data_IF_701779126479
#
_entry.id   IF_701779126479
#
_cell.length_a   1.000
_cell.length_b   1.000
_cell.length_c   1.000
_cell.angle_alpha   90.00
_cell.angle_beta   90.00
_cell.angle_gamma   90.00
#
_symmetry.space_group_name_H-M   'P 1'
#
loop_
_entity.id
_entity.type
_entity.pdbx_description
1 polymer ?
#
# COMPACT_ATOMS: atom_id res chain seq x y z
N UNK A 1 -5.34 -72.09 -7.80
CA UNK A 1 -4.27 -71.24 -8.86
C UNK A 1 -4.72 -69.68 -8.59
N UNK A 2 -4.85 -68.87 -7.12
CA UNK A 2 -4.95 -67.69 -6.93
C UNK A 2 -4.40 -66.54 -7.56
N UNK A 3 -4.93 -65.63 -8.71
CA UNK A 3 -4.51 -64.96 -9.58
C UNK A 3 -5.10 -63.28 -8.46
N UNK A 4 -4.03 -62.96 -7.43
CA UNK A 4 -4.36 -61.68 -6.77
C UNK A 4 -4.09 -60.38 -8.05
N UNK A 5 -5.07 -59.87 -7.92
CA UNK A 5 -5.69 -58.29 -9.02
C UNK A 5 -5.16 -57.15 -8.08
N UNK A 6 -4.00 -56.72 -8.43
CA UNK A 6 -3.47 -55.26 -7.55
C UNK A 6 -4.54 -54.38 -7.80
N UNK A 7 -5.54 -53.46 -7.18
CA UNK A 7 -6.24 -52.27 -7.33
C UNK A 7 -4.82 -51.39 -7.23
N UNK A 8 -4.87 -50.37 -8.35
CA UNK A 8 -4.57 -49.59 -8.09
C UNK A 8 -4.92 -48.34 -8.04
N UNK A 9 -5.25 -47.48 -6.65
CA UNK A 9 -5.74 -46.57 -6.08
C UNK A 9 -5.42 -45.52 -6.81
N UNK A 10 -6.33 -44.55 -6.97
CA UNK A 10 -5.97 -42.89 -7.78
C UNK A 10 -5.88 -42.29 -6.69
N UNK A 11 -4.12 -41.79 -6.98
CA UNK A 11 -3.99 -40.65 -6.52
C UNK A 11 -4.76 -39.48 -6.44
N UNK A 12 -5.46 -39.00 -5.37
CA UNK A 12 -6.16 -37.83 -5.02
C UNK A 12 -5.18 -36.80 -5.11
N UNK A 13 -4.58 -35.95 -5.76
CA UNK A 13 -3.89 -34.79 -5.81
C UNK A 13 -4.49 -34.42 -4.75
N UNK A 14 -3.74 -33.77 -3.67
CA UNK A 14 -3.85 -32.90 -2.48
C UNK A 14 -4.16 -31.48 -3.17
N UNK A 15 -5.56 -31.00 -2.50
CA UNK A 15 -6.29 -29.94 -2.78
C UNK A 15 -5.40 -28.86 -2.01
N UNK A 16 -4.38 -27.78 -2.63
CA UNK A 16 -3.77 -27.31 -2.07
C UNK A 16 -4.33 -26.17 -1.39
N UNK A 17 -4.94 -26.10 -0.12
CA UNK A 17 -5.59 -25.61 0.94
C UNK A 17 -4.73 -24.59 1.75
N UNK A 18 -5.15 -23.08 0.29
CA UNK A 18 -3.98 -22.02 1.32
C UNK A 18 -4.37 -21.46 2.57
N UNK A 19 -3.40 -21.27 3.01
CA UNK A 19 -3.75 -21.06 5.02
C UNK A 19 -4.25 -19.82 4.52
N UNK A 20 -4.95 -19.47 5.82
CA UNK A 20 -5.30 -18.02 6.10
C UNK A 20 -4.46 -16.84 7.21
N UNK A 21 -3.94 -16.30 6.74
CA UNK A 21 -3.05 -15.22 7.51
C UNK A 21 -3.53 -14.19 8.19
N UNK A 22 -4.92 -13.76 7.73
CA UNK A 22 -5.72 -12.93 8.35
C UNK A 22 -7.38 -13.09 8.08
N UNK A 23 -8.36 -12.87 9.29
CA UNK A 23 -9.32 -12.61 9.12
C UNK A 23 -10.21 -11.08 9.10
N UNK A 24 -10.39 -10.44 8.40
CA UNK A 24 -11.09 -9.27 8.18
C UNK A 24 -12.42 -9.03 8.25
N UNK A 25 -13.49 -9.16 9.20
CA UNK A 25 -14.83 -9.77 8.89
C UNK A 25 -15.30 -10.84 8.15
N UNK A 26 -15.69 -10.35 6.87
CA UNK A 26 -16.05 -11.81 6.25
C UNK A 26 -15.08 -12.13 4.92
N UNK A 27 -14.17 -11.34 4.87
CA UNK A 27 -12.46 -11.43 4.16
C UNK A 27 -11.60 -12.10 4.34
N UNK A 28 -10.84 -12.46 3.68
CA UNK A 28 -9.42 -13.10 4.20
C UNK A 28 -8.31 -12.78 3.66
N UNK A 29 -7.33 -12.70 4.33
CA UNK A 29 -5.59 -12.36 3.40
C UNK A 29 -5.17 -13.86 3.67
N UNK A 30 -5.01 -14.49 2.58
CA UNK A 30 -4.21 -16.04 2.50
C UNK A 30 -2.69 -15.56 2.24
N UNK A 31 -1.99 -16.51 2.79
CA UNK A 31 -0.48 -16.56 3.43
C UNK A 31 -0.33 -16.76 1.57
N UNK A 32 -0.36 -16.90 0.63
CA UNK A 32 -0.16 -17.11 -0.90
C UNK A 32 -0.22 -15.81 -1.50
N UNK A 33 -1.49 -14.39 -0.92
CA UNK A 33 -1.51 -13.60 -0.58
C UNK A 33 -0.50 -12.37 -0.76
N UNK A 34 -0.14 -12.86 1.20
CA UNK A 34 0.66 -11.95 1.53
C UNK A 34 1.64 -12.14 1.45
N UNK A 35 2.69 -13.39 0.94
CA UNK A 35 3.44 -13.61 -0.05
C UNK A 35 3.66 -12.49 -1.22
N UNK A 36 2.99 -13.18 -2.19
CA UNK A 36 3.23 -12.13 -3.54
C UNK A 36 2.71 -10.40 -3.30
N UNK A 37 2.62 -10.37 -2.36
CA UNK A 37 2.04 -8.66 -1.92
C UNK A 37 3.80 -8.45 -1.00
N UNK A 38 4.23 -9.35 -0.28
CA UNK A 38 5.77 -9.27 -0.09
C UNK A 38 6.43 -8.62 -1.20
N UNK A 39 6.83 -9.77 -2.20
CA UNK A 39 7.50 -9.49 -3.32
C UNK A 39 7.03 -8.49 -4.11
N UNK A 40 5.74 -8.17 -4.69
CA UNK A 40 5.70 -7.01 -5.77
C UNK A 40 6.09 -5.60 -5.31
N UNK A 41 5.73 -5.52 -3.78
CA UNK A 41 5.95 -4.45 -3.36
C UNK A 41 7.49 -4.47 -2.97
N UNK A 42 8.20 -5.36 -3.14
CA UNK A 42 9.69 -5.30 -2.45
C UNK A 42 10.31 -4.88 -4.18
N UNK A 43 9.32 -5.32 -4.76
CA UNK A 43 10.04 -5.51 -6.48
C UNK A 43 9.70 -4.02 -6.84
N UNK A 44 9.12 -3.19 -6.42
CA UNK A 44 8.70 -1.80 -6.75
C UNK A 44 9.89 -0.53 -6.27
N UNK A 45 9.62 -1.26 -4.91
CA UNK A 45 11.07 -0.16 -4.23
C UNK A 45 11.75 -0.45 -4.17
N UNK A 46 13.03 -1.59 -4.76
CA UNK A 46 13.76 -2.13 -5.29
C UNK A 46 14.75 -2.75 -4.00
N UNK A 47 14.01 -3.33 -2.84
CA UNK A 47 14.63 -3.72 -1.61
C UNK A 47 14.39 -5.46 -1.73
N UNK A 48 14.92 -5.57 -0.97
CA UNK A 48 14.39 -7.16 -1.19
C UNK A 48 13.35 -7.67 -0.25
N UNK A 49 12.46 -8.72 -0.64
CA UNK A 49 11.72 -9.07 0.19
C UNK A 49 11.89 -9.34 1.77
N UNK A 50 11.12 -8.82 2.10
CA UNK A 50 11.60 -9.39 3.98
C UNK A 50 10.39 -10.50 4.40
N UNK A 51 10.34 -11.86 4.38
CA UNK A 51 9.94 -12.76 4.68
C UNK A 51 9.65 -13.35 6.26
N UNK A 52 10.28 -12.49 6.94
CA UNK A 52 10.56 -12.61 8.74
C UNK A 52 9.28 -12.37 9.52
N UNK A 53 8.96 -13.14 10.58
CA UNK A 53 7.91 -12.69 11.10
C UNK A 53 7.10 -11.48 11.38
N UNK A 54 8.24 -10.67 11.32
CA UNK A 54 8.25 -9.04 11.58
C UNK A 54 7.84 -8.68 10.01
N UNK A 55 8.20 -8.57 9.24
CA UNK A 55 8.03 -8.39 7.75
C UNK A 55 6.81 -9.12 7.47
N UNK A 56 6.37 -10.20 7.54
CA UNK A 56 4.86 -10.56 7.20
C UNK A 56 3.63 -9.67 7.91
N UNK A 57 3.87 -9.66 9.26
CA UNK A 57 3.09 -9.06 9.76
C UNK A 57 2.63 -7.56 9.42
N UNK A 58 3.79 -7.15 9.31
CA UNK A 58 3.96 -5.43 8.91
C UNK A 58 3.18 -5.36 7.26
N UNK A 59 3.38 -6.46 6.59
CA UNK A 59 3.00 -6.64 5.20
C UNK A 59 0.82 -6.76 5.57
N UNK A 60 0.85 -8.04 6.48
CA UNK A 60 -0.49 -8.45 6.64
C UNK A 60 -1.11 -6.92 7.60
N UNK A 61 -0.94 -6.12 8.32
CA UNK A 61 -1.42 -4.98 8.86
C UNK A 61 -1.47 -4.28 7.29
N UNK A 62 -0.59 -3.74 6.64
CA UNK A 62 -0.76 -3.20 5.60
C UNK A 62 -2.23 -3.79 4.69
N UNK A 63 -2.17 -4.63 4.31
CA UNK A 63 -3.23 -5.58 3.92
C UNK A 63 -4.55 -5.41 4.43
N UNK A 64 -4.36 -5.54 5.73
CA UNK A 64 -5.62 -5.64 6.18
C UNK A 64 -6.11 -3.81 6.28
N UNK A 65 -5.46 -2.64 6.23
CA UNK A 65 -5.90 -1.13 5.70
C UNK A 65 -6.61 -1.36 4.55
N UNK A 66 -5.57 -2.17 3.88
CA UNK A 66 -6.62 -2.26 1.91
C UNK A 66 -7.71 -2.97 2.26
N UNK A 67 -8.36 -3.71 2.84
CA UNK A 67 -9.27 -4.71 2.98
C UNK A 67 -10.12 -3.68 3.40
N UNK A 68 -9.82 -2.68 4.58
CA UNK A 68 -11.17 -1.83 4.82
C UNK A 68 -11.43 -0.87 4.23
N UNK A 69 -10.08 -0.24 3.52
CA UNK A 69 -10.18 1.03 2.68
C UNK A 69 -10.84 0.60 1.55
N UNK A 70 -11.05 -0.93 0.78
CA UNK A 70 -11.78 -1.35 -0.20
C UNK A 70 -13.07 -1.86 -0.49
N UNK A 71 -13.57 -2.31 1.28
CA UNK A 71 -15.08 -2.39 1.54
C UNK A 71 -15.48 -1.03 1.85
N UNK A 72 -14.97 0.43 2.35
CA UNK A 72 -15.40 1.45 2.04
C UNK A 72 -16.14 2.23 0.72
N UNK A 73 -15.07 1.76 -0.29
CA UNK A 73 -15.12 1.94 -1.91
C UNK A 73 -16.22 1.28 -2.15
N UNK A 74 -16.13 0.42 -1.90
CA UNK A 74 -17.45 -0.14 -2.44
C UNK A 74 -19.33 0.16 -1.90
N UNK A 75 -19.11 0.32 -0.57
CA UNK A 75 -20.15 0.52 0.37
C UNK A 75 -20.36 2.01 0.07
N UNK A 76 -19.09 2.86 -0.35
CA UNK A 76 -19.88 4.49 -0.43
C UNK A 76 -19.65 4.75 -1.99
N UNK A 77 -19.30 4.46 -2.97
CA UNK A 77 -19.27 4.24 -4.46
C UNK A 77 -18.69 5.28 -4.93
N UNK A 78 -17.32 5.21 -4.20
CA UNK A 78 -16.22 6.44 -4.54
C UNK A 78 -15.55 6.01 -6.35
N UNK A 79 -15.24 6.91 -6.52
CA UNK A 79 -14.73 6.54 -7.61
C UNK A 79 -13.77 5.87 -7.89
N UNK A 80 -12.93 4.85 -8.36
CA UNK A 80 -12.04 3.96 -8.85
C UNK A 80 -11.11 4.17 -9.95
N UNK A 81 -9.58 4.45 -9.91
CA UNK A 81 -9.48 5.07 -11.35
C UNK A 81 -9.34 4.44 -11.91
N UNK A 82 -9.11 4.07 -14.06
CA UNK A 82 -8.62 3.29 -15.01
C UNK A 82 -7.75 2.21 -14.77
N UNK A 83 -8.08 1.20 -14.97
CA UNK A 83 -6.23 0.37 -15.09
C UNK A 83 -5.98 0.97 -16.33
N UNK A 84 -6.11 1.60 -17.16
CA UNK A 84 -5.58 1.94 -18.05
C UNK A 84 -4.66 3.31 -17.51
N UNK A 85 -4.72 3.89 -16.82
CA UNK A 85 -4.24 4.95 -15.78
C UNK A 85 -2.99 4.51 -15.08
N UNK A 86 -2.72 3.58 -15.14
CA UNK A 86 -1.19 2.62 -14.55
C UNK A 86 -0.11 2.30 -15.69
N UNK A 87 -0.78 2.28 -17.16
CA UNK A 87 0.30 2.18 -18.14
C UNK A 87 1.65 3.20 -18.42
N UNK A 88 1.27 4.05 -18.35
CA UNK A 88 2.09 5.30 -18.23
C UNK A 88 3.44 5.20 -16.97
N UNK A 89 2.67 4.70 -15.82
CA UNK A 89 3.00 4.49 -14.39
C UNK A 89 3.98 3.33 -15.08
N UNK A 90 3.81 2.01 -15.47
CA UNK A 90 4.81 1.20 -15.96
C UNK A 90 5.35 1.23 -16.54
N UNK A 91 5.33 1.57 -17.77
CA UNK A 91 6.69 2.34 -18.62
C UNK A 91 7.54 2.97 -17.85
N UNK A 92 7.38 4.13 -17.51
CA UNK A 92 8.04 5.25 -17.15
C UNK A 92 9.26 4.17 -15.75
N UNK A 93 8.28 3.44 -15.13
CA UNK A 93 9.09 2.22 -13.87
C UNK A 93 9.94 1.45 -14.72
N UNK A 94 9.56 0.35 -16.24
CA UNK A 94 10.53 -0.09 -17.05
C UNK A 94 11.83 0.91 -17.06
N UNK A 95 11.35 1.93 -18.24
CA UNK A 95 12.58 2.84 -18.43
C UNK A 95 13.81 2.75 -17.69
N UNK A 96 12.96 3.41 -16.30
CA UNK A 96 14.06 4.00 -15.31
C UNK A 96 14.71 2.91 -14.44
N UNK A 97 14.43 1.51 -14.57
CA UNK A 97 14.56 0.56 -13.93
C UNK A 97 15.50 -0.75 -14.46
N UNK A 98 15.11 -0.93 -16.03
CA UNK A 98 15.50 -2.21 -17.10
C UNK A 98 15.85 -1.42 -18.14
N UNK A 99 17.15 -2.08 -18.55
CA UNK A 99 17.59 -1.54 -19.68
C UNK A 99 16.82 -2.48 -20.88
N UNK A 100 16.23 -3.17 -20.73
CA UNK A 100 15.01 -3.67 -21.76
C UNK A 100 13.96 -4.90 -21.31
N UNK A 101 12.77 -4.98 -21.92
CA UNK A 101 11.65 -5.98 -21.63
C UNK A 101 11.89 -7.34 -20.99
N UNK A 102 13.07 -7.74 -22.03
CA UNK A 102 13.74 -8.79 -21.52
C UNK A 102 14.26 -9.38 -19.79
N UNK A 103 15.05 -7.76 -19.82
CA UNK A 103 15.46 -8.00 -17.95
C UNK A 103 14.94 -7.76 -17.24
N UNK A 104 13.47 -7.15 -17.59
CA UNK A 104 12.52 -6.93 -17.00
C UNK A 104 11.55 -8.11 -16.61
N UNK A 105 10.72 -8.86 -17.85
CA UNK A 105 10.66 -10.35 -17.59
C UNK A 105 11.67 -11.08 -16.36
N UNK A 106 13.23 -11.12 -17.31
CA UNK A 106 13.57 -12.10 -15.91
C UNK A 106 13.43 -11.57 -14.55
N UNK A 107 14.26 -9.97 -14.36
CA UNK A 107 13.66 -9.84 -12.83
C UNK A 107 12.24 -10.37 -12.36
N UNK A 108 11.40 -9.71 -12.84
CA UNK A 108 9.70 -10.73 -12.55
C UNK A 108 9.56 -12.02 -12.49
N UNK A 109 10.58 -12.92 -13.21
CA UNK A 109 10.45 -14.33 -12.98
C UNK A 109 11.34 -14.92 -11.60
N UNK A 110 12.82 -13.83 -11.34
CA UNK A 110 13.12 -14.31 -10.84
C UNK A 110 13.05 -14.03 -9.27
N UNK A 111 11.87 -13.05 -8.96
CA UNK A 111 10.88 -12.63 -7.87
C UNK A 111 10.13 -13.68 -7.58
N UNK A 112 9.41 -14.51 -8.86
CA UNK A 112 8.18 -14.99 -8.94
C UNK A 112 7.01 -14.71 -8.68
N UNK A 113 7.12 -13.33 -9.55
CA UNK A 113 5.95 -12.58 -9.98
C UNK A 113 5.42 -12.51 -11.12
N UNK A 114 4.66 -11.40 -11.42
CA UNK A 114 3.89 -11.73 -12.45
C UNK A 114 3.67 -10.00 -12.84
N UNK A 115 3.81 -9.44 -14.30
CA UNK A 115 3.63 -8.00 -14.78
C UNK A 115 1.69 -7.72 -14.43
N UNK A 116 0.76 -8.64 -14.28
CA UNK A 116 -0.17 -8.24 -13.34
C UNK A 116 0.06 -8.42 -11.93
N UNK A 117 0.89 -8.78 -11.11
CA UNK A 117 0.81 -8.55 -9.99
C UNK A 117 1.54 -7.02 -9.74
N UNK A 118 2.42 -6.55 -10.86
CA UNK A 118 2.89 -4.96 -10.72
C UNK A 118 1.80 -4.26 -11.07
N UNK A 119 0.95 -4.30 -12.20
CA UNK A 119 -0.14 -3.49 -12.13
C UNK A 119 -1.36 -2.73 -11.65
N UNK A 120 -1.21 -4.22 -10.22
CA UNK A 120 -2.62 -5.03 -9.62
C UNK A 120 -2.09 -3.90 -8.59
N UNK A 121 -0.86 -4.10 -7.82
CA UNK A 121 -0.29 -2.91 -6.91
C UNK A 121 -0.28 -1.58 -7.23
N UNK A 122 0.42 -1.49 -8.91
CA UNK A 122 0.35 0.18 -9.05
C UNK A 122 -1.55 0.66 -9.08
N UNK A 123 -1.90 -0.10 -9.49
CA UNK A 123 -3.75 0.60 -9.17
C UNK A 123 -4.38 0.72 -8.07
N UNK A 124 -3.59 0.32 -7.37
CA UNK A 124 -4.14 0.20 -5.94
C UNK A 124 -3.34 1.82 -5.03
N UNK A 125 -2.69 1.31 -4.98
CA UNK A 125 -1.48 2.82 -5.37
C UNK A 125 -2.32 3.94 -5.16
N UNK A 126 -2.56 3.86 -6.77
CA UNK A 126 -3.15 5.16 -7.11
C UNK A 126 -4.71 5.11 -6.68
N UNK A 127 -5.54 4.09 -6.48
CA UNK A 127 -6.70 4.46 -5.63
C UNK A 127 -6.27 4.59 -4.62
N UNK A 128 -5.41 4.11 -3.68
CA UNK A 128 -5.76 4.82 -2.23
C UNK A 128 -5.46 6.41 -2.02
N UNK A 129 -4.44 6.99 -3.15
CA UNK A 129 -4.53 8.12 -2.96
C UNK A 129 -5.75 8.87 -3.44
N UNK A 130 -6.55 8.04 -4.41
CA UNK A 130 -7.97 9.35 -4.96
C UNK A 130 -8.34 8.92 -4.03
N UNK A 131 -8.64 8.01 -3.21
CA UNK A 131 -9.53 7.66 -2.00
C UNK A 131 -9.16 8.69 -1.15
N UNK A 132 -7.99 8.51 -0.81
CA UNK A 132 -7.42 10.00 0.02
C UNK A 132 -7.77 11.68 0.04
N UNK A 133 -7.76 11.83 -1.34
CA UNK A 133 -7.73 12.76 -1.75
C UNK A 133 -9.15 12.78 -1.69
N UNK A 134 -9.91 12.36 -2.43
CA UNK A 134 -11.97 12.44 -2.26
C UNK A 134 -12.77 12.41 -1.04
N UNK A 135 -12.16 11.78 -0.27
CA UNK A 135 -13.03 11.60 1.27
C UNK A 135 -12.29 12.17 1.88
N UNK A 136 -10.85 13.07 2.26
CA UNK A 136 -9.97 13.57 3.83
C UNK A 136 -9.59 14.63 3.16
N UNK A 137 -8.89 15.51 1.79
CA UNK A 137 -8.94 17.02 1.35
C UNK A 137 -9.92 17.71 1.60
N UNK A 138 -11.33 17.35 0.99
CA UNK A 138 -12.31 18.55 1.16
C UNK A 138 -12.56 18.74 2.27
N UNK A 139 -12.31 18.51 3.47
CA UNK A 139 -12.84 18.89 4.94
C UNK A 139 -11.79 19.82 5.49
N UNK A 140 -10.41 20.10 4.86
CA UNK A 140 -9.58 19.90 5.55
C UNK A 140 -9.28 21.75 5.56
N UNK A 141 -9.33 22.79 6.26
CA UNK A 141 -8.75 24.01 6.12
C UNK A 141 -7.97 24.63 6.93
N UNK A 142 -6.70 25.24 6.66
CA UNK A 142 -5.78 25.49 6.95
C UNK A 142 -6.16 27.34 7.29
N UNK A 143 -6.03 27.90 8.43
CA UNK A 143 -6.16 29.60 8.64
C UNK A 143 -4.62 29.69 8.38
N UNK A 144 -4.62 31.04 7.84
CA UNK A 144 -3.88 32.69 7.88
C UNK A 144 -3.14 32.33 8.95
N UNK A 145 -3.94 32.34 9.97
CA UNK A 145 -3.17 32.22 11.63
C UNK A 145 -2.46 31.21 11.94
N UNK A 146 -2.72 29.50 11.14
CA UNK A 146 -1.86 28.50 11.57
C UNK A 146 -0.64 28.57 10.59
N UNK A 147 -0.99 29.09 9.57
CA UNK A 147 0.09 28.93 8.70
C UNK A 147 1.45 30.57 8.92
N UNK A 148 0.96 31.55 9.11
CA UNK A 148 1.92 32.43 10.57
C UNK A 148 2.50 31.84 11.22
N UNK A 149 1.58 31.16 12.09
CA UNK A 149 1.88 30.67 13.35
C UNK A 149 3.74 29.17 13.10
N UNK A 150 3.05 28.57 11.77
CA UNK A 150 4.03 27.61 11.49
C UNK A 150 5.28 28.23 10.72
N UNK A 151 5.01 29.17 10.32
CA UNK A 151 6.38 30.29 9.58
C UNK A 151 7.01 30.58 11.15
N UNK A 152 6.21 31.64 11.71
CA UNK A 152 7.67 32.19 12.70
C UNK A 152 7.64 30.78 13.58
N UNK A 153 7.59 29.81 14.07
CA UNK A 153 7.95 29.17 14.86
C UNK A 153 8.58 27.82 14.34
N UNK A 154 8.53 27.45 12.95
CA UNK A 154 9.29 26.62 12.46
C UNK A 154 9.70 26.76 10.94
N UNK A 155 9.66 27.75 9.86
CA UNK A 155 10.04 28.13 8.71
C UNK A 155 11.07 28.74 8.82
N UNK A 156 10.96 30.28 10.02
CA UNK A 156 11.66 31.04 9.55
C UNK A 156 12.91 30.90 10.36
N UNK A 157 12.94 29.97 11.93
CA UNK A 157 14.06 29.64 12.27
C UNK A 157 15.01 29.16 11.54
N UNK A 158 14.44 27.69 10.64
CA UNK A 158 15.38 27.05 10.07
C UNK A 158 15.59 27.80 8.98
N UNK A 159 15.37 28.44 8.39
CA UNK A 159 15.89 28.94 7.05
C UNK A 159 16.76 30.01 7.26
N UNK A 160 16.69 31.26 8.52
CA UNK A 160 17.93 31.64 8.64
C UNK A 160 18.62 30.78 9.41
N UNK A 161 18.81 29.68 9.99
CA UNK A 161 20.02 29.13 10.37
C UNK A 161 20.41 28.48 8.92
N UNK A 162 19.91 28.17 8.02
CA UNK A 162 20.21 27.87 6.83
C UNK A 162 21.16 28.92 5.80
N UNK A 163 20.65 29.88 5.93
CA UNK A 163 20.83 31.09 5.01
C UNK A 163 20.65 32.27 5.76
N UNK A 164 21.76 32.76 6.48
CA UNK A 164 21.38 33.96 7.69
C UNK A 164 21.37 35.43 6.75
N UNK A 165 21.91 35.42 5.75
CA UNK A 165 22.11 36.65 4.66
C UNK A 165 20.90 36.88 3.90
N UNK A 166 20.07 35.99 3.49
CA UNK A 166 18.53 35.89 2.30
C UNK A 166 17.64 36.41 3.58
N UNK A 167 16.87 37.80 3.35
CA UNK A 167 15.25 37.90 3.62
C UNK A 167 14.30 36.59 4.38
N UNK A 168 13.85 36.18 4.88
CA UNK A 168 12.71 35.56 5.33
C UNK A 168 11.37 35.98 5.16
N UNK A 169 10.69 35.80 4.42
CA UNK A 169 9.27 36.65 4.19
C UNK A 169 8.35 35.33 3.98
N UNK A 170 7.04 35.52 4.84
CA UNK A 170 5.65 34.44 4.77
C UNK A 170 5.65 34.03 3.10
N UNK A 171 5.82 34.94 2.49
CA UNK A 171 5.10 34.85 1.34
C UNK A 171 6.11 33.51 0.09
N UNK A 172 7.23 34.23 0.58
CA UNK A 172 7.67 32.77 -0.79
C UNK A 172 7.46 31.35 0.25
N UNK A 173 7.21 30.84 1.32
CA UNK A 173 6.73 30.17 2.16
C UNK A 173 5.22 29.54 2.39
N UNK A 174 4.28 30.35 1.88
CA UNK A 174 3.16 30.03 2.44
C UNK A 174 2.44 29.29 1.59
N UNK A 175 2.33 28.82 0.59
CA UNK A 175 1.59 27.40 -0.45
C UNK A 175 2.54 26.26 0.11
N UNK A 176 4.02 26.32 0.27
CA UNK A 176 4.35 24.84 1.40
C UNK A 176 3.92 25.16 2.30
N UNK A 177 3.78 25.90 3.10
CA UNK A 177 3.50 25.72 4.74
C UNK A 177 2.00 24.92 4.66
N UNK A 178 0.73 25.65 3.68
CA UNK A 178 -0.26 25.50 3.87
C UNK A 178 -0.26 23.59 3.17
N UNK A 179 -0.08 23.65 2.12
CA UNK A 179 0.18 22.34 1.82
C UNK A 179 0.61 20.72 2.92
N UNK A 180 1.79 21.38 3.62
CA UNK A 180 2.12 20.81 4.85
C UNK A 180 1.06 20.59 6.18
N UNK A 181 0.74 21.75 6.32
CA UNK A 181 -0.21 21.38 7.29
C UNK A 181 -1.39 20.64 7.21
N UNK A 182 -1.85 20.95 6.10
CA UNK A 182 -2.85 20.53 5.46
C UNK A 182 -2.93 18.63 5.13
N UNK A 183 -1.62 18.49 4.74
CA UNK A 183 -0.97 16.72 4.90
C UNK A 183 -1.37 16.27 5.91
N UNK A 184 -0.36 17.00 6.80
CA UNK A 184 -0.73 16.80 8.55
C UNK A 184 -1.80 16.24 9.06
N UNK A 185 -2.66 17.14 8.56
CA UNK A 185 -4.05 16.92 8.82
C UNK A 185 -5.07 16.10 8.56
N UNK A 186 -5.20 15.62 7.01
CA UNK A 186 -5.35 14.75 5.98
C UNK A 186 -4.79 13.27 6.78
N UNK A 187 -3.32 13.09 6.99
CA UNK A 187 -3.09 12.05 7.97
C UNK A 187 -3.38 11.84 9.07
N UNK A 188 -3.91 12.41 9.92
CA UNK A 188 -4.43 12.46 11.20
C UNK A 188 -6.27 11.81 10.73
N UNK A 189 -7.04 12.55 9.95
CA UNK A 189 -8.40 12.38 9.64
C UNK A 189 -8.02 10.64 9.25
N UNK A 190 -7.41 10.19 7.96
CA UNK A 190 -7.15 8.88 7.80
C UNK A 190 -6.93 7.91 9.14
N UNK A 191 -6.15 8.06 9.72
CA UNK A 191 -5.56 7.40 11.16
C UNK A 191 -6.85 7.40 11.89
N UNK A 192 -7.35 8.27 12.31
CA UNK A 192 -8.82 8.57 13.30
C UNK A 192 -10.11 7.86 12.09
N UNK A 193 -9.86 7.81 11.04
CA UNK A 193 -10.73 7.09 10.00
C UNK A 193 -10.73 5.09 9.83
N UNK A 194 -9.29 4.80 10.09
CA UNK A 194 -8.94 3.49 9.89
C UNK A 194 -8.79 3.10 10.85
N UNK A 195 -8.49 3.60 12.27
CA UNK A 195 -8.85 3.24 14.18
C UNK A 195 -10.40 2.76 13.97
N UNK A 196 -11.40 3.70 13.54
CA UNK A 196 -12.16 3.29 13.97
C UNK A 196 -13.18 2.24 12.48
N UNK A 197 -12.64 2.06 11.44
CA UNK A 197 -12.90 1.10 10.66
C UNK A 197 -12.72 -0.25 11.48
N UNK A 198 -11.15 -0.43 11.94
CA UNK A 198 -10.88 -1.37 12.46
C UNK A 198 -11.53 -2.26 14.12
N UNK A 199 -12.05 -1.02 14.83
CA UNK A 199 -13.15 -1.44 15.64
C UNK A 199 -14.23 -2.25 15.27
N UNK A 200 -15.01 -1.19 13.84
CA UNK A 200 -16.07 -1.99 13.49
C UNK A 200 -15.92 -3.64 13.06
N UNK A 201 -14.62 -3.53 12.67
CA UNK A 201 -14.65 -5.36 11.46
C UNK A 201 -13.51 -6.20 12.48
N UNK A 202 -14.03 -7.60 12.51
CA UNK A 202 -13.54 -8.60 13.35
C UNK A 202 -12.09 -8.81 12.82
N UNK A 203 -10.95 -8.53 13.37
CA UNK A 203 -10.22 -8.81 12.39
C UNK A 203 -9.33 -9.70 13.92
N UNK A 204 -8.38 -11.02 12.64
CA UNK A 204 -8.09 -12.06 13.30
C UNK A 204 -6.81 -12.55 12.53
N UNK A 205 -5.41 -12.44 13.52
CA UNK A 205 -4.48 -12.21 13.17
C UNK A 205 -4.02 -14.24 12.96
N UNK A 206 -3.79 -14.93 12.57
CA UNK A 206 -3.28 -16.61 12.54
C UNK A 206 -1.81 -16.34 12.56
N UNK A 207 -1.22 -16.44 13.98
CA UNK A 207 0.33 -16.36 14.34
C UNK A 207 1.24 -17.40 13.40
N UNK A 208 0.28 -18.62 13.81
CA UNK A 208 1.11 -19.69 13.36
C UNK A 208 1.09 -19.78 11.48
N UNK A 209 0.69 -18.66 11.16
CA UNK A 209 1.00 -18.27 9.24
C UNK A 209 1.83 -17.31 9.01
N UNK A 210 2.36 -16.90 10.29
CA UNK A 210 2.96 -15.67 10.25
C UNK A 210 4.43 -15.72 10.95
N UNK A 211 4.72 -17.00 11.25
CA UNK A 211 6.05 -17.75 11.75
C UNK A 211 6.85 -18.07 10.25
#
# INVERSE_FOLDING_TARGET
MFALTLLAAPYAFPDIIDRIAVSVGNRVIAVSDLDREIRVTAFLNGVQPDFSPAGKRATAERMVEQKLVRHELETSRYPVPDAAEVEPVLAQFKENRYPNDAEYRRALSERGITEQDVRDELLWQRTLLRFIEVRFRPAVQVSDREIQDYFENVVAPAARAAQPSQPVVLEDYRDLIEEKLAGQRVDREVDAWLSEARKRNEIVFHEEALQ
#
